data_IF_200589887615
#
_entry.id   IF_200589887615
#
_cell.length_a   1.000
_cell.length_b   1.000
_cell.length_c   1.000
_cell.angle_alpha   90.00
_cell.angle_beta   90.00
_cell.angle_gamma   90.00
#
_symmetry.space_group_name_H-M   'P 1'
#
loop_
_entity.id
_entity.type
_entity.pdbx_description
1 polymer ?
#
# COMPACT_ATOMS: atom_id res chain seq x y z
N UNK A 1 -7.66 2.56 10.26
CA UNK A 1 -6.51 3.62 9.55
C UNK A 1 -7.17 4.29 8.73
N UNK A 2 -7.00 3.68 7.66
CA UNK A 2 -7.98 3.58 6.48
C UNK A 2 -8.83 4.98 6.84
N UNK A 3 -9.79 4.52 7.21
CA UNK A 3 -11.14 5.22 7.83
C UNK A 3 -11.18 6.64 8.75
N UNK A 4 -10.19 7.15 9.53
CA UNK A 4 -9.75 7.68 10.37
C UNK A 4 -8.54 8.29 10.20
N UNK A 5 -7.62 8.26 8.83
CA UNK A 5 -6.98 8.45 8.82
C UNK A 5 -7.29 9.10 6.87
N UNK A 6 -8.05 9.00 6.41
CA UNK A 6 -8.39 9.17 4.70
C UNK A 6 -7.77 8.27 3.83
N UNK A 7 -7.04 7.28 4.06
CA UNK A 7 -5.77 6.48 3.73
C UNK A 7 -6.20 5.31 2.80
N UNK A 8 -5.87 5.65 1.46
CA UNK A 8 -6.47 4.41 0.75
C UNK A 8 -5.24 2.97 1.34
N UNK A 9 -5.56 1.31 1.39
CA UNK A 9 -5.12 0.42 2.09
C UNK A 9 -5.67 -0.41 1.20
N UNK A 10 -4.98 -1.67 0.47
CA UNK A 10 -5.01 -2.73 -0.39
C UNK A 10 -4.55 -3.99 0.37
N UNK A 11 -5.31 -5.10 1.28
CA UNK A 11 -5.00 -6.39 2.06
C UNK A 11 -5.15 -7.49 0.87
N UNK A 12 -3.90 -8.20 0.89
CA UNK A 12 -4.15 -9.86 -0.15
C UNK A 12 -3.64 -10.67 0.94
N UNK A 13 -4.80 -11.65 1.25
CA UNK A 13 -4.55 -12.62 2.16
C UNK A 13 -4.57 -14.05 0.94
N UNK A 14 -3.45 -14.73 1.02
CA UNK A 14 -3.74 -15.85 -0.04
C UNK A 14 -3.96 -17.28 1.11
N UNK A 15 -4.89 -17.87 0.78
CA UNK A 15 -5.07 -18.77 2.03
C UNK A 15 -4.38 -19.89 1.37
N UNK A 16 -3.73 -21.20 1.96
CA UNK A 16 -3.10 -22.35 2.10
C UNK A 16 -3.42 -22.99 0.57
N UNK A 17 -4.87 -22.92 0.27
CA UNK A 17 -5.57 -23.65 -0.92
C UNK A 17 -5.19 -22.77 -2.33
N UNK A 18 -4.41 -21.81 -2.19
CA UNK A 18 -3.71 -20.62 -3.03
C UNK A 18 -5.43 -19.51 -3.71
N UNK A 19 -6.50 -19.65 -3.07
CA UNK A 19 -7.16 -18.37 -3.16
C UNK A 19 -7.27 -17.06 -2.47
N UNK A 20 -7.30 -15.93 -3.16
CA UNK A 20 -6.90 -15.19 -2.51
C UNK A 20 -7.98 -14.07 -1.98
N UNK A 21 -7.84 -13.73 -0.97
CA UNK A 21 -9.03 -12.81 -0.14
C UNK A 21 -8.64 -11.59 -0.26
N UNK A 22 -9.30 -10.76 -0.97
CA UNK A 22 -8.78 -9.31 -1.18
C UNK A 22 -10.30 -8.20 0.33
N UNK A 23 -9.34 -7.51 0.25
CA UNK A 23 -9.86 -6.24 1.06
C UNK A 23 -9.64 -4.97 0.70
N UNK A 24 -10.13 -3.90 0.44
CA UNK A 24 -9.37 -2.31 0.08
C UNK A 24 -10.55 -1.53 0.55
N UNK A 25 -10.34 -0.31 0.43
CA UNK A 25 -11.08 1.03 1.23
C UNK A 25 -10.28 2.09 0.15
N UNK A 26 -11.12 2.80 -0.27
CA UNK A 26 -12.66 2.37 -0.06
C UNK A 26 -13.20 1.87 -1.52
N UNK A 27 -12.58 1.20 -2.09
CA UNK A 27 -12.24 -0.12 -3.00
C UNK A 27 -11.09 -1.14 -3.23
N UNK A 28 -11.24 -1.88 -3.50
CA UNK A 28 -10.22 -2.56 -3.91
C UNK A 28 -9.95 -2.42 -5.61
N UNK A 29 -10.74 -2.20 -6.48
CA UNK A 29 -10.44 -1.33 -7.75
C UNK A 29 -9.45 -0.43 -7.66
N UNK A 30 -10.51 0.66 -6.33
CA UNK A 30 -9.75 1.85 -6.80
C UNK A 30 -8.04 2.00 -5.83
N UNK A 31 -7.81 1.16 -5.08
CA UNK A 31 -6.91 0.77 -4.14
C UNK A 31 -5.94 0.40 -5.54
N UNK A 32 -5.85 -0.75 -6.22
CA UNK A 32 -5.39 -1.53 -7.32
C UNK A 32 -5.02 -0.83 -8.11
N UNK A 33 -5.70 0.25 -8.91
CA UNK A 33 -5.46 1.18 -9.87
C UNK A 33 -4.15 2.21 -9.69
N UNK A 34 -4.30 2.28 -8.23
CA UNK A 34 -3.16 3.20 -8.01
C UNK A 34 -1.86 2.57 -7.84
N UNK A 35 -2.38 1.31 -7.47
CA UNK A 35 -0.49 0.52 -7.44
C UNK A 35 -0.68 -0.01 -8.57
N UNK A 36 -1.21 -0.21 -9.74
CA UNK A 36 -1.19 -0.51 -10.72
C UNK A 36 -1.11 0.55 -11.83
N UNK A 37 -0.86 1.68 -11.95
CA UNK A 37 -0.80 2.87 -12.57
C UNK A 37 1.08 3.26 -12.27
N UNK A 38 1.82 3.25 -13.25
CA UNK A 38 3.07 3.29 -12.85
C UNK A 38 3.72 4.92 -12.38
N UNK A 39 2.26 5.85 -13.37
CA UNK A 39 2.54 7.44 -13.12
C UNK A 39 2.28 7.95 -11.88
N UNK A 40 1.84 7.28 -10.76
CA UNK A 40 1.33 7.49 -9.61
C UNK A 40 2.92 7.49 -8.90
N UNK A 41 3.67 8.66 -8.55
CA UNK A 41 4.61 8.52 -7.67
C UNK A 41 4.17 8.57 -6.27
N UNK A 42 4.50 7.09 -5.75
CA UNK A 42 4.42 6.92 -4.35
C UNK A 42 5.01 8.06 -3.49
N UNK A 43 5.36 9.07 -3.16
CA UNK A 43 6.13 9.72 -1.89
C UNK A 43 6.47 8.68 -0.84
N UNK A 44 7.21 7.79 -1.48
CA UNK A 44 7.86 6.62 -0.66
C UNK A 44 8.91 7.35 0.82
N UNK A 45 7.98 7.95 1.61
CA UNK A 45 8.88 8.65 3.15
C UNK A 45 9.28 7.42 3.49
N UNK A 46 10.60 6.53 3.35
CA UNK A 46 11.38 5.99 3.74
C UNK A 46 12.06 6.88 4.76
N UNK A 47 12.02 6.65 5.69
CA UNK A 47 13.14 6.96 7.16
C UNK A 47 14.01 6.42 6.50
N UNK A 48 15.24 7.02 5.43
CA UNK A 48 16.29 7.28 5.47
C UNK A 48 16.85 7.03 6.52
N UNK A 49 17.55 5.69 6.98
CA UNK A 49 18.30 5.44 8.77
C UNK A 49 19.66 7.11 8.58
N UNK A 50 19.24 6.99 9.41
CA UNK A 50 19.36 8.88 9.26
C UNK A 50 21.10 8.88 9.75
N UNK A 51 21.46 7.35 9.87
CA UNK A 51 23.08 6.81 10.44
C UNK A 51 23.85 6.90 9.51
N UNK A 52 23.65 6.97 7.94
CA UNK A 52 24.77 6.87 6.72
C UNK A 52 25.25 8.25 6.72
N UNK A 53 24.52 9.65 7.01
CA UNK A 53 25.53 10.62 7.19
C UNK A 53 26.30 11.49 7.83
N UNK A 54 26.99 10.42 8.70
CA UNK A 54 28.15 10.86 9.95
C UNK A 54 29.33 10.22 9.39
N UNK A 55 29.98 10.11 8.39
CA UNK A 55 31.17 9.73 7.91
C UNK A 55 31.97 11.05 7.07
#
# INVERSE_FOLDING_TARGET
ISNLCGGEILFIIFSPIGKPFLFGHPSVQSAAKQFLNPSQSFNETIYAPVEALSK
#
